data_IF_560956133513
#
_entry.id   IF_560956133513
#
_cell.length_a   1.000
_cell.length_b   1.000
_cell.length_c   1.000
_cell.angle_alpha   90.00
_cell.angle_beta   90.00
_cell.angle_gamma   90.00
#
_symmetry.space_group_name_H-M   'P 1'
#
loop_
_entity.id
_entity.type
_entity.pdbx_description
1 polymer ?
#
# COMPACT_ATOMS: atom_id res chain seq x y z
N UNK A 1 4.95 1.00 -12.93
CA UNK A 1 6.53 0.68 -13.03
C UNK A 1 7.26 0.06 -13.62
N UNK A 2 8.02 -0.66 -13.67
CA UNK A 2 9.03 -1.57 -14.34
C UNK A 2 8.96 -2.44 -13.96
N UNK A 3 8.81 -3.41 -12.59
CA UNK A 3 8.49 -4.75 -12.06
C UNK A 3 8.21 -5.91 -13.70
N UNK A 4 9.29 -6.94 -13.76
CA UNK A 4 9.49 -8.30 -14.49
C UNK A 4 8.63 -9.52 -13.97
N UNK A 5 8.59 -9.15 -12.43
CA UNK A 5 7.86 -10.62 -11.58
C UNK A 5 6.43 -10.52 -12.07
N UNK A 6 6.61 -12.16 -12.48
CA UNK A 6 5.58 -12.90 -13.21
C UNK A 6 4.01 -12.60 -11.78
N UNK A 7 3.12 -11.98 -13.25
CA UNK A 7 1.46 -11.64 -12.38
C UNK A 7 1.64 -10.36 -11.61
N UNK A 8 3.04 -9.51 -11.72
CA UNK A 8 2.84 -8.37 -11.08
C UNK A 8 3.66 -7.30 -11.99
N UNK A 9 3.86 -7.74 -13.25
CA UNK A 9 4.64 -7.22 -14.21
C UNK A 9 3.70 -5.87 -14.57
N UNK A 10 5.14 -4.87 -14.75
CA UNK A 10 5.32 -3.35 -14.94
C UNK A 10 4.67 -2.62 -13.84
N UNK A 11 3.65 -3.41 -12.54
CA UNK A 11 3.73 -2.93 -11.39
C UNK A 11 4.84 -2.05 -10.89
N UNK A 12 4.62 -0.90 -9.92
CA UNK A 12 5.76 -0.55 -9.08
C UNK A 12 6.62 -1.44 -8.09
N UNK A 13 7.93 -1.40 -7.99
CA UNK A 13 8.36 -2.20 -6.76
C UNK A 13 8.76 -1.31 -5.36
N UNK A 14 8.06 -1.65 -4.59
CA UNK A 14 8.37 -1.06 -3.50
C UNK A 14 9.07 -1.79 -2.56
N UNK A 15 10.05 -0.94 -2.24
CA UNK A 15 11.25 -1.73 -0.76
C UNK A 15 10.75 -1.43 0.05
N UNK A 16 9.39 -0.64 1.13
CA UNK A 16 8.84 -0.70 2.17
C UNK A 16 7.43 -0.47 1.66
N UNK A 17 6.82 -0.54 2.63
CA UNK A 17 5.67 -0.05 2.74
C UNK A 17 4.77 -0.20 4.16
N UNK A 18 3.92 0.82 4.12
CA UNK A 18 3.45 1.33 5.79
C UNK A 18 2.22 1.52 5.74
N UNK A 19 1.12 1.01 6.55
CA UNK A 19 -0.16 2.12 6.90
C UNK A 19 -0.51 0.92 8.35
N UNK A 20 -1.31 2.20 8.86
CA UNK A 20 -2.45 2.11 10.29
C UNK A 20 -3.46 2.50 10.15
N UNK A 21 -4.21 1.92 11.32
CA UNK A 21 -5.71 2.48 11.65
C UNK A 21 -5.50 2.75 12.92
N UNK A 22 -5.90 3.70 13.75
CA UNK A 22 -6.24 4.06 15.12
C UNK A 22 -7.53 4.06 15.66
N UNK A 23 -7.89 3.71 16.44
CA UNK A 23 -9.28 4.65 17.38
C UNK A 23 -8.79 5.57 18.91
N UNK A 24 -8.90 6.40 18.80
CA UNK A 24 -8.56 7.43 19.46
C UNK A 24 -9.47 7.28 20.96
N UNK A 25 -10.67 6.52 20.74
CA UNK A 25 -10.96 6.46 22.06
C UNK A 25 -10.55 6.02 22.91
N UNK A 26 -10.45 6.88 24.11
CA UNK A 26 -10.10 6.55 25.08
C UNK A 26 -11.40 5.61 26.64
N UNK A 27 -10.66 4.51 26.95
CA UNK A 27 -10.89 4.00 28.39
C UNK A 27 -11.12 4.29 29.75
N UNK A 28 -12.37 5.23 30.03
CA UNK A 28 -12.30 5.86 31.21
C UNK A 28 -13.63 6.27 32.29
N UNK A 29 -13.30 5.15 33.48
CA UNK A 29 -14.17 4.75 34.19
C UNK A 29 -15.52 3.72 33.29
N UNK A 30 -15.19 2.92 32.71
CA UNK A 30 -16.35 2.42 32.13
C UNK A 30 -17.27 3.02 30.97
N UNK A 31 -17.43 4.46 30.98
CA UNK A 31 -18.25 5.41 29.63
C UNK A 31 -17.07 5.49 28.97
N UNK A 32 -17.63 4.81 27.79
CA UNK A 32 -17.36 5.43 26.40
C UNK A 32 -18.01 6.25 25.90
N UNK A 33 -17.99 7.31 24.79
CA UNK A 33 -18.42 7.53 23.34
C UNK A 33 -17.87 7.22 22.64
N UNK A 34 -18.05 6.52 21.67
CA UNK A 34 -17.17 5.80 20.81
C UNK A 34 -16.32 7.31 19.89
N UNK A 35 -15.64 7.30 19.26
CA UNK A 35 -14.68 7.84 18.40
C UNK A 35 -14.57 7.23 17.39
N UNK A 36 -15.17 7.50 16.01
CA UNK A 36 -14.94 7.18 14.64
C UNK A 36 -12.95 6.96 14.31
N UNK A 37 -12.71 5.68 14.06
CA UNK A 37 -11.46 5.12 13.81
C UNK A 37 -11.00 6.10 12.99
N UNK A 38 -9.13 6.52 12.81
CA UNK A 38 -8.48 7.22 11.94
C UNK A 38 -8.20 6.47 11.32
N UNK A 39 -7.94 6.49 10.15
CA UNK A 39 -7.75 5.65 9.07
C UNK A 39 -6.02 6.15 8.30
N UNK A 40 -5.07 6.12 8.39
CA UNK A 40 -3.52 6.40 7.80
C UNK A 40 -3.81 6.24 6.40
N UNK A 41 -2.71 7.31 6.09
CA UNK A 41 -2.45 6.84 4.86
C UNK A 41 -1.67 5.75 4.21
N UNK A 42 -1.55 5.30 2.90
CA UNK A 42 -0.84 4.31 2.45
C UNK A 42 0.34 4.60 2.09
N UNK A 43 1.81 4.47 2.56
CA UNK A 43 3.01 5.03 2.43
C UNK A 43 3.38 3.92 1.78
N UNK A 44 4.54 4.32 0.97
CA UNK A 44 5.67 3.26 0.23
C UNK A 44 6.69 4.00 -0.10
N UNK A 45 7.55 3.09 -0.03
CA UNK A 45 8.90 3.69 -0.33
C UNK A 45 9.64 3.16 -1.77
N UNK A 46 10.03 3.51 -2.93
CA UNK A 46 10.58 2.94 -4.53
C UNK A 46 11.66 3.72 -4.63
N UNK A 47 12.25 2.93 -5.37
CA UNK A 47 12.97 3.42 -6.45
C UNK A 47 12.39 4.29 -8.02
N UNK A 48 13.40 5.62 -8.14
CA UNK A 48 12.77 6.23 -9.05
C UNK A 48 12.77 5.28 -10.43
N UNK A 49 11.55 5.13 -11.34
CA UNK A 49 11.30 4.11 -11.97
C UNK A 49 10.01 5.08 -13.16
N UNK A 50 9.89 4.40 -14.47
CA UNK A 50 9.01 5.06 -15.37
C UNK A 50 7.23 5.47 -14.77
N UNK A 51 7.03 5.31 -13.72
CA UNK A 51 5.64 5.56 -13.14
C UNK A 51 5.75 6.99 -12.09
N UNK A 52 7.23 7.31 -11.53
CA UNK A 52 7.47 7.99 -10.47
C UNK A 52 6.98 10.13 -11.46
N UNK A 53 6.88 10.19 -12.97
CA UNK A 53 6.74 11.36 -13.67
C UNK A 53 5.17 11.55 -12.95
N UNK A 54 4.30 10.33 -13.55
CA UNK A 54 2.87 9.92 -13.02
C UNK A 54 2.29 10.32 -12.08
N UNK A 55 2.87 9.79 -10.86
CA UNK A 55 2.64 9.79 -9.36
C UNK A 55 2.97 11.69 -9.05
N UNK A 56 3.98 12.11 -9.82
CA UNK A 56 4.40 13.34 -9.37
C UNK A 56 3.02 14.36 -10.13
N UNK A 57 2.40 13.59 -11.36
CA UNK A 57 1.56 14.22 -12.05
C UNK A 57 0.02 14.52 -11.07
N UNK A 58 -0.18 12.68 -10.71
CA UNK A 58 -1.49 12.50 -10.21
C UNK A 58 -1.58 13.52 -8.61
N UNK A 59 -0.46 13.85 -7.99
CA UNK A 59 0.04 14.63 -7.08
C UNK A 59 -0.51 16.01 -7.20
N UNK A 60 -0.04 16.67 -8.31
CA UNK A 60 0.15 17.90 -8.54
C UNK A 60 -1.21 18.84 -9.30
N UNK A 61 -2.16 17.27 -9.61
CA UNK A 61 -3.51 17.61 -10.51
C UNK A 61 -3.74 16.96 -9.06
N UNK A 62 -4.01 16.72 -8.15
CA UNK A 62 -5.53 15.79 -7.56
C UNK A 62 -6.07 14.96 -7.85
N UNK A 63 -5.69 14.56 -8.95
CA UNK A 63 -6.97 13.73 -10.07
C UNK A 63 -6.52 12.44 -9.26
N UNK A 64 -7.77 11.52 -8.97
CA UNK A 64 -8.16 10.48 -8.77
C UNK A 64 -7.76 9.85 -9.18
N UNK A 65 -7.16 8.66 -8.98
CA UNK A 65 -6.78 7.18 -9.13
C UNK A 65 -8.55 5.78 -8.55
N UNK A 66 -8.92 5.57 -9.25
CA UNK A 66 -9.67 4.61 -8.97
C UNK A 66 -9.67 3.37 -8.69
N UNK A 67 -8.43 2.72 -8.60
CA UNK A 67 -8.49 1.37 -7.47
C UNK A 67 -6.29 1.54 -8.09
N UNK A 68 -6.08 1.56 -6.46
CA UNK A 68 -4.71 0.96 -6.01
C UNK A 68 -4.54 -0.47 -5.54
N UNK A 69 -3.80 -1.31 -6.11
CA UNK A 69 -3.93 -2.35 -5.20
C UNK A 69 -2.28 -2.65 -4.83
N UNK A 70 -1.59 -2.62 -3.33
CA UNK A 70 -0.91 -3.11 -2.93
C UNK A 70 -0.71 -4.65 -2.86
N UNK A 71 0.13 -5.51 -3.71
CA UNK A 71 0.59 -6.81 -3.19
C UNK A 71 1.78 -7.49 -2.35
N UNK A 72 1.80 -8.27 -1.52
CA UNK A 72 3.15 -8.37 -0.69
C UNK A 72 3.16 -9.73 -0.96
N UNK A 73 4.24 -10.63 -2.26
CA UNK A 73 4.12 -11.97 -2.17
C UNK A 73 5.52 -12.55 -1.49
N UNK A 74 5.30 -14.04 -0.87
CA UNK A 74 6.46 -14.80 -0.65
C UNK A 74 6.88 -15.64 -1.72
N UNK A 75 7.53 -16.02 -2.24
CA UNK A 75 8.50 -17.22 -2.89
C UNK A 75 7.69 -18.30 -2.35
N UNK A 76 7.13 -19.16 -2.96
CA UNK A 76 6.93 -20.74 -3.04
C UNK A 76 7.25 -21.40 -4.07
N UNK A 77 7.11 -22.88 -4.10
CA UNK A 77 7.74 -23.75 -5.59
C UNK A 77 6.69 -23.57 -6.58
N UNK A 78 5.61 -22.90 -6.03
CA UNK A 78 4.90 -22.76 -7.25
C UNK A 78 4.82 -21.66 -7.94
N UNK A 79 6.15 -20.40 -7.60
CA UNK A 79 6.17 -19.33 -8.07
C UNK A 79 5.87 -18.42 -7.16
N UNK A 80 6.11 -16.72 -6.76
CA UNK A 80 5.87 -15.64 -5.96
C UNK A 80 3.93 -16.15 -5.54
N UNK A 81 3.80 -16.00 -4.39
CA UNK A 81 2.50 -16.29 -3.82
C UNK A 81 2.51 -15.02 -3.06
N UNK A 82 0.62 -14.35 -3.15
CA UNK A 82 0.55 -13.39 -3.02
C UNK A 82 -0.28 -13.15 -1.53
N UNK A 83 0.37 -13.16 -0.22
CA UNK A 83 -0.25 -13.70 0.85
C UNK A 83 -0.79 -12.47 1.72
N UNK A 84 -0.80 -11.09 1.74
CA UNK A 84 -1.13 -9.94 1.77
C UNK A 84 -1.65 -8.91 0.29
N UNK A 85 -2.86 -8.73 0.34
CA UNK A 85 -3.29 -7.51 -0.46
C UNK A 85 -4.14 -6.41 -0.08
N UNK A 86 -3.58 -5.08 -0.04
CA UNK A 86 -4.62 -4.00 0.38
C UNK A 86 -4.68 -2.98 -0.86
N UNK A 87 -6.36 -3.52 -1.13
CA UNK A 87 -7.00 -2.99 -2.29
C UNK A 87 -7.52 -1.43 -1.66
N UNK A 88 -7.28 -0.65 -2.08
CA UNK A 88 -7.69 1.13 -2.28
C UNK A 88 -8.67 1.43 -3.17
N UNK A 89 -9.71 2.04 -2.86
CA UNK A 89 -10.45 2.82 -4.04
C UNK A 89 -10.87 4.29 -3.57
N UNK A 90 -11.09 4.89 -5.14
CA UNK A 90 -10.68 6.44 -4.97
C UNK A 90 -9.27 7.06 -4.11
N UNK A 91 -8.27 6.60 -4.76
CA UNK A 91 -6.95 7.35 -4.24
C UNK A 91 -6.61 8.46 -4.58
N UNK A 92 -6.00 9.10 -4.00
CA UNK A 92 -5.66 11.00 -4.19
C UNK A 92 -4.03 10.42 -3.60
N UNK A 93 -3.18 10.89 -4.59
CA UNK A 93 -2.00 10.86 -4.49
C UNK A 93 -1.43 12.25 -3.54
N UNK A 94 -1.12 12.02 -2.10
CA UNK A 94 -0.96 13.37 -1.12
C UNK A 94 0.29 13.36 -1.37
N UNK A 95 1.00 12.67 -1.54
CA UNK A 95 2.74 13.50 -0.85
C UNK A 95 3.76 12.18 -2.39
N UNK A 96 4.74 12.93 -2.86
CA UNK A 96 5.55 12.61 -3.61
C UNK A 96 6.74 13.36 -3.26
N UNK A 97 7.97 12.73 -2.33
CA UNK A 97 8.69 12.92 -1.70
C UNK A 97 10.21 12.29 -2.39
N UNK A 98 11.17 13.06 -3.13
CA UNK A 98 12.42 12.62 -3.72
C UNK A 98 13.33 12.58 -2.43
N UNK A 99 14.30 11.49 -2.27
CA UNK A 99 15.45 11.57 -1.60
C UNK A 99 16.64 10.79 -2.39
N UNK A 100 17.84 11.72 -2.23
CA UNK A 100 19.24 11.02 -3.40
C UNK A 100 20.13 11.03 -2.86
N UNK A 101 21.36 11.09 -3.10
CA UNK A 101 22.36 11.46 -2.55
C UNK A 101 23.69 11.73 -4.18
N UNK A 102 24.66 12.48 -4.14
CA UNK A 102 25.48 12.84 -4.97
C UNK A 102 26.28 11.56 -5.50
N UNK A 103 26.34 10.61 -4.44
CA UNK A 103 27.70 9.56 -5.24
C UNK A 103 26.54 8.41 -6.09
N UNK A 104 26.69 8.31 -7.38
CA UNK A 104 25.54 7.67 -8.70
C UNK A 104 25.28 6.41 -8.18
N UNK A 105 26.11 5.82 -7.46
CA UNK A 105 25.96 4.61 -6.73
C UNK A 105 24.66 4.28 -5.50
N UNK A 106 24.24 5.17 -5.63
CA UNK A 106 22.92 5.50 -4.62
C UNK A 106 21.47 5.46 -5.38
N UNK A 107 21.27 4.61 -5.52
CA UNK A 107 19.81 4.71 -6.17
C UNK A 107 18.60 5.63 -5.39
N UNK A 108 18.22 7.08 -6.25
CA UNK A 108 17.55 7.99 -6.03
C UNK A 108 15.61 7.27 -5.26
N UNK A 109 15.28 7.50 -4.27
CA UNK A 109 14.29 6.80 -3.58
C UNK A 109 13.70 7.71 -3.44
N UNK A 110 12.24 7.07 -3.51
CA UNK A 110 10.88 8.27 -3.81
C UNK A 110 9.62 7.91 -2.68
N UNK A 111 9.62 8.70 -1.72
CA UNK A 111 8.42 7.77 -0.53
C UNK A 111 7.23 8.70 -1.38
N UNK A 112 6.32 7.69 -1.19
CA UNK A 112 5.16 8.52 -1.91
C UNK A 112 4.01 8.00 -0.76
N UNK A 113 2.63 9.34 -0.27
CA UNK A 113 1.54 8.93 0.45
C UNK A 113 0.12 8.52 0.16
N UNK A 114 -0.81 7.87 0.20
CA UNK A 114 -2.05 7.70 -0.45
C UNK A 114 -2.61 7.72 0.47
N UNK A 115 -3.82 8.72 0.02
CA UNK A 115 -5.19 9.13 0.79
C UNK A 115 -6.41 8.07 -0.34
N UNK A 116 -7.28 7.68 0.38
CA UNK A 116 -8.41 6.71 -0.26
C UNK A 116 -9.57 7.08 0.20
N UNK A 117 -11.18 6.82 -0.34
CA UNK A 117 -12.70 6.77 0.22
C UNK A 117 -12.40 4.97 1.03
N UNK A 118 -11.83 4.14 0.05
CA UNK A 118 -12.32 2.73 0.47
C UNK A 118 -11.17 1.77 1.17
N UNK A 119 -10.79 1.15 1.41
CA UNK A 119 -10.17 0.25 1.69
C UNK A 119 -10.65 -1.33 2.30
N UNK A 120 -10.05 -2.67 1.36
CA UNK A 120 -10.18 -3.70 1.64
C UNK A 120 -8.57 -4.60 1.66
N UNK A 121 -8.25 -5.19 3.18
CA UNK A 121 -6.85 -5.53 3.26
C UNK A 121 -7.54 -7.25 3.09
N UNK A 122 -6.50 -8.21 2.66
CA UNK A 122 -7.24 -9.67 2.60
C UNK A 122 -5.70 -10.56 2.91
N UNK A 123 -5.54 -11.29 3.71
CA UNK A 123 -4.54 -11.67 4.09
C UNK A 123 -5.14 -13.82 3.53
N UNK A 124 -4.17 -13.67 2.69
CA UNK A 124 -4.41 -15.32 2.29
C UNK A 124 -2.97 -16.41 3.41
N UNK A 125 -4.29 -16.77 3.99
CA UNK A 125 -2.96 -17.96 4.57
C UNK A 125 -3.13 -18.94 3.82
N UNK A 126 -1.58 -19.48 3.57
CA UNK A 126 -0.81 -20.65 2.50
C UNK A 126 -0.44 -21.78 3.83
N UNK A 127 -0.18 -23.07 3.33
CA UNK A 127 0.11 -24.31 3.78
C UNK A 127 1.70 -23.89 3.87
N UNK A 128 2.80 -24.79 3.98
CA UNK A 128 4.62 -24.82 4.38
C UNK A 128 4.82 -25.04 2.69
N UNK A 129 4.02 -26.06 1.92
CA UNK A 129 4.00 -26.09 0.75
C UNK A 129 3.78 -25.48 -0.55
N UNK A 130 3.13 -23.92 0.34
CA UNK A 130 2.76 -22.60 -0.81
C UNK A 130 1.30 -22.94 -1.27
N UNK A 131 0.48 -24.16 -0.82
CA UNK A 131 -1.31 -24.04 -1.03
C UNK A 131 -1.54 -22.78 -0.57
N UNK A 132 -2.71 -22.84 -1.04
CA UNK A 132 -3.63 -21.99 -0.48
C UNK A 132 -4.80 -22.38 0.73
N UNK A 133 -4.86 -21.89 1.86
CA UNK A 133 -5.56 -22.30 2.74
C UNK A 133 -7.04 -22.03 3.02
N UNK A 134 -6.84 -20.48 2.84
CA UNK A 134 -8.20 -19.84 2.94
C UNK A 134 -7.56 -17.96 3.09
N UNK A 135 -8.72 -17.22 3.01
CA UNK A 135 -8.88 -15.93 3.26
C UNK A 135 -9.39 -15.54 4.11
N UNK A 136 -8.81 -13.88 4.83
CA UNK A 136 -9.17 -13.42 5.42
C UNK A 136 -9.59 -12.00 5.33
N UNK A 137 -10.47 -11.40 5.60
CA UNK A 137 -10.54 -9.79 4.87
C UNK A 137 -11.31 -9.02 5.88
N UNK A 138 -10.75 -7.45 5.87
CA UNK A 138 -11.30 -6.61 6.74
C UNK A 138 -11.60 -5.54 5.45
N UNK A 139 -12.78 -4.96 5.22
CA UNK A 139 -13.31 -4.34 4.17
C UNK A 139 -13.60 -2.53 5.49
N UNK A 140 -13.62 -2.05 4.79
CA UNK A 140 -14.14 -0.71 5.31
C UNK A 140 -14.47 0.81 4.75
N UNK A 141 -15.55 1.36 4.33
CA UNK A 141 -15.93 2.59 3.80
C UNK A 141 -15.13 3.81 4.71
N UNK A 142 -14.57 4.41 4.38
CA UNK A 142 -13.62 5.48 5.15
C UNK A 142 -14.16 6.75 4.81
N UNK A 143 -15.09 7.29 4.39
CA UNK A 143 -15.61 8.08 3.72
C UNK A 143 -17.25 8.38 4.88
#
# INVERSE_FOLDING_TARGET
GESIVKGLEGAIEADSWSWGIENPTALLDGRYAGVKANFGKLTFVHSIDRASPALMQHCASGKIITDVRLSQARPTTYGPSIFLQIDLKNVIVNEVALSGAAPADIPTKENVSLTYSEIKVTYTQMQKDGSKVGDMMFQWNVA
#
